data_IF_459203695886
#
_entry.id   IF_459203695886
#
_cell.length_a   1.000
_cell.length_b   1.000
_cell.length_c   1.000
_cell.angle_alpha   90.00
_cell.angle_beta   90.00
_cell.angle_gamma   90.00
#
_symmetry.space_group_name_H-M   'P 1'
#
loop_
_entity.id
_entity.type
_entity.pdbx_description
1 polymer ?
#
# COMPACT_ATOMS: atom_id res chain seq x y z
N UNK A 1 -54.34 -1.56 6.36
CA UNK A 1 -53.04 0.04 7.06
C UNK A 1 -51.91 0.57 6.41
N UNK A 2 -51.43 -0.01 5.65
CA UNK A 2 -49.83 0.16 4.98
C UNK A 2 -50.01 0.74 3.67
N UNK A 3 -51.46 0.95 3.07
CA UNK A 3 -51.67 1.58 2.08
C UNK A 3 -51.62 3.17 2.14
N UNK A 4 -52.21 3.87 3.47
CA UNK A 4 -52.68 5.00 3.80
C UNK A 4 -51.15 5.71 4.18
N UNK A 5 -50.34 4.58 5.18
CA UNK A 5 -48.74 5.86 5.54
C UNK A 5 -48.13 6.04 3.88
N UNK A 6 -48.05 5.28 3.01
CA UNK A 6 -47.23 5.57 1.68
C UNK A 6 -47.49 6.99 1.28
N UNK A 7 -48.64 7.04 1.36
CA UNK A 7 -49.28 8.73 0.53
C UNK A 7 -49.16 9.90 1.28
N UNK A 8 -48.67 9.43 2.45
CA UNK A 8 -48.38 10.45 3.18
C UNK A 8 -47.27 11.44 3.33
N UNK A 9 -45.94 10.39 2.76
CA UNK A 9 -44.71 10.71 3.11
C UNK A 9 -44.25 11.43 1.25
N UNK A 10 -44.81 10.89 0.55
CA UNK A 10 -45.11 11.12 -0.97
C UNK A 10 -45.55 12.78 -0.88
N UNK A 11 -45.91 13.14 -0.53
CA UNK A 11 -47.00 14.41 -0.04
C UNK A 11 -45.93 15.85 0.46
N UNK A 12 -45.16 15.33 1.75
CA UNK A 12 -43.82 15.87 2.37
C UNK A 12 -43.22 16.03 1.37
N UNK A 13 -42.46 15.03 0.63
CA UNK A 13 -41.25 15.26 -0.17
C UNK A 13 -41.28 16.10 -1.19
N UNK A 14 -42.87 16.26 -1.59
CA UNK A 14 -43.42 17.01 -3.06
C UNK A 14 -43.52 18.42 -2.52
N UNK A 15 -43.64 19.31 -1.26
CA UNK A 15 -43.54 20.44 -0.27
C UNK A 15 -41.96 20.53 -0.65
N UNK A 16 -41.65 19.34 -0.01
CA UNK A 16 -39.97 20.23 0.43
C UNK A 16 -38.91 20.03 -1.02
N UNK A 17 -39.36 19.82 -1.93
CA UNK A 17 -38.86 19.93 -3.49
C UNK A 17 -39.53 21.12 -3.79
N UNK A 18 -40.36 21.57 -3.95
CA UNK A 18 -40.82 22.65 -3.86
C UNK A 18 -40.62 24.29 -3.27
N UNK A 19 -40.23 23.76 -1.76
CA UNK A 19 -39.21 25.34 -1.05
C UNK A 19 -38.02 25.48 -1.11
N UNK A 20 -37.02 24.01 -2.25
CA UNK A 20 -35.93 24.53 -2.48
C UNK A 20 -35.92 25.15 -3.88
N UNK A 21 -36.80 24.50 -4.71
CA UNK A 21 -37.44 25.32 -6.20
C UNK A 21 -37.53 26.64 -5.75
N UNK A 22 -38.42 26.98 -5.20
CA UNK A 22 -38.29 28.83 -4.58
C UNK A 22 -37.22 29.39 -3.84
N UNK A 23 -36.17 28.49 -3.15
CA UNK A 23 -35.44 29.23 -2.45
C UNK A 23 -34.16 29.85 -3.69
N UNK A 24 -34.35 29.02 -4.36
CA UNK A 24 -33.39 29.34 -5.61
C UNK A 24 -33.88 30.37 -7.02
N UNK A 25 -35.03 30.68 -7.20
CA UNK A 25 -35.91 31.01 -7.29
C UNK A 25 -35.15 33.27 -6.97
N UNK A 26 -35.57 33.04 -5.32
CA UNK A 26 -35.20 34.12 -4.76
C UNK A 26 -34.04 34.66 -4.86
N UNK A 27 -33.13 34.14 -5.24
CA UNK A 27 -31.67 34.46 -5.32
C UNK A 27 -31.08 34.67 -6.55
N UNK A 28 -32.00 34.82 -7.62
CA UNK A 28 -31.28 35.48 -9.15
C UNK A 28 -32.05 37.18 -9.59
N UNK A 29 -32.24 37.85 -8.62
CA UNK A 29 -33.25 38.85 -8.90
C UNK A 29 -32.69 40.05 -8.47
N UNK A 30 -31.86 40.57 -7.97
CA UNK A 30 -30.78 41.32 -7.46
C UNK A 30 -29.63 41.29 -8.32
N UNK A 31 -29.79 41.85 -9.85
CA UNK A 31 -28.81 42.75 -10.36
C UNK A 31 -29.44 43.43 -11.88
N UNK A 32 -30.00 44.42 -11.19
CA UNK A 32 -29.72 45.83 -12.72
C UNK A 32 -30.70 46.64 -12.10
N UNK A 33 -29.51 47.91 -11.48
CA UNK A 33 -30.17 49.46 -11.25
C UNK A 33 -29.18 50.08 -11.47
N UNK A 34 -28.90 50.69 -12.93
CA UNK A 34 -27.66 51.62 -12.80
C UNK A 34 -27.74 53.00 -12.48
N UNK A 35 -26.53 53.58 -12.23
CA UNK A 35 -26.24 55.11 -11.71
C UNK A 35 -24.31 55.31 -11.89
N UNK A 36 -24.33 56.05 -12.75
CA UNK A 36 -23.05 56.29 -12.97
C UNK A 36 -22.25 57.37 -11.99
N UNK A 37 -21.03 56.92 -11.61
CA UNK A 37 -19.98 58.09 -11.52
C UNK A 37 -18.73 57.24 -11.24
N UNK A 38 -17.77 58.13 -12.31
CA UNK A 38 -16.71 57.71 -12.32
C UNK A 38 -15.51 58.17 -11.05
N UNK A 39 -15.03 56.91 -10.58
CA UNK A 39 -13.74 56.82 -9.72
C UNK A 39 -12.72 55.38 -9.96
N UNK A 40 -12.02 56.09 -10.36
CA UNK A 40 -10.52 55.55 -11.21
C UNK A 40 -10.13 54.41 -9.77
N UNK A 41 -10.52 53.30 -9.53
CA UNK A 41 -10.02 52.20 -8.42
C UNK A 41 -9.47 50.85 -9.68
N UNK A 42 -8.36 50.61 -10.02
CA UNK A 42 -7.35 49.18 -9.98
C UNK A 42 -8.32 48.14 -9.34
N UNK A 43 -8.95 47.24 -10.83
CA UNK A 43 -9.78 46.24 -10.00
C UNK A 43 -8.02 45.41 -10.47
N UNK A 44 -7.41 45.07 -9.08
CA UNK A 44 -7.02 43.51 -9.19
C UNK A 44 -8.09 42.43 -9.26
N UNK A 45 -7.83 42.27 -10.37
CA UNK A 45 -8.90 40.96 -11.15
C UNK A 45 -7.93 39.80 -10.54
N UNK A 46 -8.08 39.13 -9.25
CA UNK A 46 -7.62 38.16 -8.55
C UNK A 46 -8.52 36.83 -9.12
N UNK A 47 -8.75 36.77 -10.45
CA UNK A 47 -9.15 35.26 -10.57
C UNK A 47 -7.98 34.30 -9.99
N UNK A 48 -8.54 33.75 -8.50
CA UNK A 48 -7.65 32.85 -8.32
C UNK A 48 -8.35 31.24 -9.02
N UNK A 49 -7.37 31.23 -10.36
CA UNK A 49 -7.20 30.07 -11.38
C UNK A 49 -7.24 28.95 -10.02
N UNK A 50 -8.44 28.63 -10.06
CA UNK A 50 -8.51 27.41 -9.74
C UNK A 50 -8.32 25.77 -10.34
N UNK A 51 -7.05 26.16 -10.18
CA UNK A 51 -6.48 24.69 -10.71
C UNK A 51 -7.19 23.25 -10.70
N UNK A 52 -7.67 22.72 -11.79
CA UNK A 52 -8.65 22.02 -12.10
C UNK A 52 -7.82 20.54 -12.05
N UNK A 53 -7.83 19.80 -11.11
CA UNK A 53 -7.20 18.38 -10.44
C UNK A 53 -7.60 17.38 -11.49
N UNK A 54 -6.29 16.74 -12.05
CA UNK A 54 -7.50 15.39 -12.72
C UNK A 54 -6.17 14.40 -12.27
N UNK A 55 -6.21 13.36 -11.97
CA UNK A 55 -5.52 12.09 -11.10
C UNK A 55 -5.18 10.63 -12.25
N UNK A 56 -4.10 10.42 -12.83
CA UNK A 56 -4.11 9.21 -13.20
C UNK A 56 -3.33 8.33 -12.28
N UNK A 57 -3.39 6.65 -12.52
CA UNK A 57 -2.81 6.34 -11.53
C UNK A 57 -2.35 5.45 -13.10
N UNK A 58 -1.13 4.94 -12.74
CA UNK A 58 -0.16 3.83 -13.46
C UNK A 58 0.70 3.15 -12.67
N UNK A 59 0.22 1.77 -13.26
CA UNK A 59 0.95 0.16 -12.55
C UNK A 59 2.29 0.26 -13.07
N UNK A 60 3.08 -0.63 -12.26
CA UNK A 60 4.54 -1.06 -12.78
C UNK A 60 4.42 -1.33 -13.74
N UNK A 61 4.13 -2.84 -13.64
CA UNK A 61 3.55 -4.14 -14.40
C UNK A 61 2.85 -5.02 -14.07
N UNK A 62 2.28 -5.00 -12.17
CA UNK A 62 1.49 -5.42 -11.62
C UNK A 62 0.13 -5.24 -12.77
N UNK A 63 -0.87 -6.06 -12.29
CA UNK A 63 -2.71 -5.48 -12.47
C UNK A 63 -3.48 -5.27 -11.40
N UNK A 64 -4.44 -4.48 -12.01
CA UNK A 64 -5.58 -3.69 -10.80
C UNK A 64 -6.35 -4.82 -10.55
N UNK A 65 -5.94 -6.46 -10.94
CA UNK A 65 -6.61 -7.52 -10.47
C UNK A 65 -5.96 -8.35 -9.06
N UNK A 66 -5.01 -7.82 -8.90
CA UNK A 66 -3.95 -8.93 -8.14
C UNK A 66 -4.48 -9.31 -6.68
N UNK A 67 -5.36 -8.06 -5.98
CA UNK A 67 -6.47 -8.55 -5.44
C UNK A 67 -5.01 -7.99 -3.64
N UNK A 68 -4.37 -7.59 -3.82
CA UNK A 68 -3.24 -6.42 -3.10
C UNK A 68 -2.77 -5.28 -3.80
N UNK A 69 -1.76 -5.16 -3.68
CA UNK A 69 -1.18 -3.70 -4.37
C UNK A 69 -1.30 -2.82 -5.14
N UNK A 70 -1.80 -3.30 -6.12
CA UNK A 70 -2.12 -2.82 -7.27
C UNK A 70 -3.21 -2.63 -7.43
N UNK A 71 -4.44 -2.86 -7.05
CA UNK A 71 -5.89 -3.12 -6.72
C UNK A 71 -5.85 -2.28 -6.05
N UNK A 72 -5.62 -2.30 -4.60
CA UNK A 72 -6.00 -1.48 -3.37
C UNK A 72 -5.39 -0.22 -3.91
N UNK A 73 -4.70 0.14 -4.51
CA UNK A 73 -4.42 1.91 -5.23
C UNK A 73 -5.34 2.13 -6.08
N UNK A 74 -5.54 1.36 -7.35
CA UNK A 74 -6.42 1.69 -7.97
C UNK A 74 -7.78 2.18 -7.04
N UNK A 75 -8.48 0.92 -6.56
CA UNK A 75 -9.61 1.35 -5.78
C UNK A 75 -9.89 2.44 -5.07
N UNK A 76 -8.70 3.01 -4.04
CA UNK A 76 -8.54 3.93 -3.57
C UNK A 76 -8.31 5.31 -4.40
N UNK A 77 -7.59 5.37 -5.01
CA UNK A 77 -7.52 6.42 -6.49
C UNK A 77 -8.82 6.36 -6.98
N UNK A 78 -9.30 5.72 -7.38
CA UNK A 78 -11.05 5.73 -7.86
C UNK A 78 -12.29 5.92 -7.08
N UNK A 79 -12.45 5.30 -5.98
CA UNK A 79 -13.35 6.08 -4.95
C UNK A 79 -13.05 7.28 -4.44
N UNK A 80 -12.09 7.81 -4.47
CA UNK A 80 -11.36 9.23 -4.25
C UNK A 80 -12.35 10.08 -5.22
N UNK A 81 -11.72 10.39 -6.42
CA UNK A 81 -12.11 10.81 -7.21
C UNK A 81 -13.21 11.09 -7.96
N UNK A 82 -14.32 9.67 -7.82
CA UNK A 82 -15.64 9.48 -8.11
C UNK A 82 -16.48 10.43 -6.95
N UNK A 83 -16.08 10.07 -5.78
CA UNK A 83 -16.58 11.18 -4.75
C UNK A 83 -16.09 12.26 -4.50
N UNK A 84 -15.39 12.96 -5.25
CA UNK A 84 -15.01 14.28 -5.50
C UNK A 84 -15.41 14.77 -6.77
N UNK A 85 -16.04 14.37 -7.57
CA UNK A 85 -16.32 14.14 -8.78
C UNK A 85 -14.78 14.94 -9.85
N UNK A 86 -13.87 13.77 -9.81
CA UNK A 86 -12.35 14.25 -10.03
C UNK A 86 -12.46 13.42 -11.64
N UNK A 87 -11.99 13.99 -12.90
CA UNK A 87 -11.66 13.10 -13.76
C UNK A 87 -10.53 12.10 -13.13
N UNK A 88 -10.31 10.67 -13.66
CA UNK A 88 -9.78 9.48 -13.05
C UNK A 88 -9.42 8.49 -14.29
N UNK A 89 -8.37 8.30 -14.47
CA UNK A 89 -8.03 7.18 -15.50
C UNK A 89 -6.76 6.62 -15.72
N UNK A 90 -6.63 5.28 -15.62
CA UNK A 90 -5.81 4.59 -15.35
C UNK A 90 -4.99 4.13 -16.48
N UNK A 91 -4.02 3.60 -16.40
CA UNK A 91 -2.57 2.86 -17.35
C UNK A 91 -1.63 2.24 -16.89
N UNK A 92 -1.45 1.55 -17.85
CA UNK A 92 -0.72 -0.26 -17.75
C UNK A 92 0.53 0.02 -18.57
N UNK A 93 1.44 0.48 -18.15
CA UNK A 93 2.54 -0.05 -19.47
C UNK A 93 2.57 -1.48 -20.21
N UNK A 94 3.24 -1.12 -21.13
CA UNK A 94 3.40 -2.88 -22.26
C UNK A 94 4.12 -3.62 -21.72
N UNK A 95 5.12 -3.09 -20.61
CA UNK A 95 6.23 -3.99 -20.58
C UNK A 95 6.79 -3.58 -18.83
N UNK A 96 7.58 -4.39 -18.86
CA UNK A 96 8.60 -4.30 -17.56
C UNK A 96 9.62 -3.12 -17.43
N UNK A 97 9.67 -2.16 -18.05
CA UNK A 97 10.64 -1.46 -18.42
C UNK A 97 10.72 0.34 -17.53
N UNK A 98 11.53 1.08 -18.00
CA UNK A 98 11.30 2.36 -17.00
C UNK A 98 11.35 2.94 -18.28
N UNK A 99 11.71 2.95 -19.88
CA UNK A 99 10.61 3.74 -20.86
C UNK A 99 9.34 3.23 -21.08
N UNK A 100 8.64 1.86 -21.30
CA UNK A 100 7.34 2.18 -21.49
C UNK A 100 6.44 2.77 -19.94
N UNK A 101 7.13 2.81 -18.16
CA UNK A 101 6.48 3.81 -17.62
C UNK A 101 6.79 4.79 -17.97
N UNK A 102 7.75 5.73 -18.19
CA UNK A 102 7.93 7.00 -19.08
C UNK A 102 7.11 6.95 -20.02
N UNK A 103 6.94 6.46 -20.87
CA UNK A 103 5.77 6.30 -22.28
C UNK A 103 4.35 6.62 -21.18
N UNK A 104 3.92 5.94 -20.48
CA UNK A 104 2.56 5.86 -20.03
C UNK A 104 2.24 7.42 -19.04
N UNK A 105 3.88 7.58 -18.26
CA UNK A 105 3.36 9.02 -17.56
C UNK A 105 3.40 10.01 -18.56
N UNK A 106 4.06 10.13 -19.90
CA UNK A 106 3.90 11.04 -20.94
C UNK A 106 2.20 11.20 -21.56
N UNK A 107 1.91 9.91 -21.41
CA UNK A 107 0.80 9.78 -22.31
C UNK A 107 -0.31 10.52 -21.50
N UNK A 108 -0.28 9.95 -20.02
CA UNK A 108 -1.05 10.53 -18.83
C UNK A 108 -1.60 12.60 -18.92
N UNK A 109 0.17 12.58 -19.01
CA UNK A 109 0.31 14.22 -18.62
C UNK A 109 -0.43 14.77 -20.19
N UNK A 110 0.03 14.03 -21.38
CA UNK A 110 -0.48 15.11 -22.87
C UNK A 110 -2.20 14.83 -22.55
N UNK A 111 -2.72 14.19 -21.77
CA UNK A 111 -4.09 13.90 -21.57
C UNK A 111 -4.91 15.08 -20.64
N UNK A 112 -3.63 15.54 -19.96
CA UNK A 112 -3.96 16.79 -19.26
C UNK A 112 -4.43 16.45 -17.04
N UNK A 113 -3.35 15.08 -17.40
CA UNK A 113 -3.77 14.99 -16.38
C UNK A 113 -2.65 15.14 -15.03
N UNK A 114 -3.06 16.00 -14.03
CA UNK A 114 -1.69 16.67 -13.29
C UNK A 114 -1.15 16.32 -11.90
N UNK A 115 -1.90 15.09 -11.52
CA UNK A 115 -1.57 14.38 -10.29
C UNK A 115 -1.69 12.74 -10.96
N UNK A 116 -0.22 12.28 -10.85
CA UNK A 116 0.06 10.70 -10.97
C UNK A 116 0.15 10.45 -9.71
N UNK A 117 -0.44 9.11 -9.75
CA UNK A 117 -0.07 7.97 -8.68
C UNK A 117 0.44 7.04 -9.47
N UNK A 118 1.87 6.62 -8.63
CA UNK A 118 2.30 5.55 -9.42
C UNK A 118 2.86 4.79 -7.92
N UNK A 119 2.36 3.56 -8.13
CA UNK A 119 2.26 2.35 -7.21
C UNK A 119 3.99 1.43 -7.10
N UNK A 120 5.14 1.24 -6.55
CA UNK A 120 5.80 0.24 -7.07
C UNK A 120 7.28 0.85 -7.02
N UNK A 121 8.56 0.32 -5.94
CA UNK A 121 9.47 0.30 -6.66
C UNK A 121 10.59 0.60 -7.76
N UNK A 122 9.81 0.25 -8.79
CA UNK A 122 9.83 0.17 -10.35
C UNK A 122 9.89 1.10 -10.52
N UNK A 123 9.33 2.36 -10.29
CA UNK A 123 9.18 3.92 -10.94
C UNK A 123 9.90 4.62 -10.30
N UNK A 124 11.01 4.44 -9.30
CA UNK A 124 12.38 4.99 -8.88
C UNK A 124 12.63 5.59 -10.39
N UNK A 125 13.09 4.88 -11.20
CA UNK A 125 13.88 5.35 -12.63
C UNK A 125 12.82 6.38 -13.68
N UNK A 126 11.46 5.66 -13.75
CA UNK A 126 10.82 6.79 -14.48
C UNK A 126 10.14 8.08 -13.80
N UNK A 127 10.19 7.95 -12.41
CA UNK A 127 10.51 9.46 -11.72
C UNK A 127 11.70 9.91 -12.06
N UNK A 128 12.68 9.33 -12.02
CA UNK A 128 14.08 10.63 -11.87
C UNK A 128 14.53 10.94 -13.44
N UNK A 129 13.69 10.16 -14.43
CA UNK A 129 13.34 10.97 -15.93
C UNK A 129 12.50 11.89 -15.68
N UNK A 130 11.35 11.39 -15.43
CA UNK A 130 9.98 12.78 -15.72
C UNK A 130 10.21 13.60 -15.05
N UNK A 131 10.28 13.58 -13.69
CA UNK A 131 10.29 15.26 -12.59
C UNK A 131 10.91 16.12 -13.51
N UNK A 132 12.19 16.43 -14.03
CA UNK A 132 12.75 17.45 -14.54
C UNK A 132 12.07 18.31 -15.46
N UNK A 133 10.98 17.42 -16.23
CA UNK A 133 10.43 17.65 -17.15
C UNK A 133 9.19 18.08 -17.05
N UNK A 134 8.45 18.02 -16.01
CA UNK A 134 7.23 18.09 -15.86
C UNK A 134 7.24 18.71 -14.35
N UNK A 135 7.22 20.23 -14.54
CA UNK A 135 7.57 20.89 -12.94
C UNK A 135 6.32 20.74 -12.64
N UNK A 136 5.52 21.33 -13.41
CA UNK A 136 4.20 21.79 -12.85
C UNK A 136 3.02 20.47 -12.50
N UNK A 137 3.00 19.45 -12.79
CA UNK A 137 2.98 17.84 -12.64
C UNK A 137 3.30 17.41 -11.08
N UNK A 138 2.32 16.96 -9.99
CA UNK A 138 2.39 16.21 -8.99
C UNK A 138 2.57 14.79 -8.92
N UNK A 139 3.35 14.21 -8.41
CA UNK A 139 4.29 12.84 -8.55
C UNK A 139 3.78 11.94 -7.00
N UNK A 140 2.98 11.08 -7.11
CA UNK A 140 3.09 10.54 -5.74
C UNK A 140 3.28 9.30 -5.88
N UNK A 141 3.97 8.94 -5.28
CA UNK A 141 4.71 7.53 -5.33
C UNK A 141 4.59 6.16 -3.95
N UNK A 142 4.46 5.26 -4.41
CA UNK A 142 4.60 4.14 -3.34
C UNK A 142 5.46 3.32 -3.11
N UNK A 143 6.30 2.87 -2.26
CA UNK A 143 7.34 1.92 -2.27
C UNK A 143 8.22 2.06 -3.03
N UNK A 144 8.58 3.42 -3.24
CA UNK A 144 9.87 4.41 -4.28
C UNK A 144 10.44 4.59 -3.08
N UNK A 145 11.75 3.81 -2.71
CA UNK A 145 12.72 3.80 -1.28
C UNK A 145 13.63 4.87 -2.09
N UNK A 146 14.12 5.64 -1.15
CA UNK A 146 15.86 6.39 -1.16
C UNK A 146 16.53 5.36 -2.05
N UNK A 147 17.05 4.01 -2.31
CA UNK A 147 17.90 2.94 -2.82
C UNK A 147 17.28 3.41 -3.88
N UNK A 148 16.11 3.14 -4.40
CA UNK A 148 15.04 2.92 -6.04
C UNK A 148 15.99 4.24 -6.61
N UNK A 149 15.34 5.40 -6.15
CA UNK A 149 15.98 6.56 -6.80
C UNK A 149 17.73 6.68 -7.09
N UNK A 150 17.74 6.35 -5.84
CA UNK A 150 19.92 6.37 -6.16
C UNK A 150 20.32 5.28 -7.21
N UNK A 151 19.84 4.08 -7.54
CA UNK A 151 20.15 3.67 -8.18
C UNK A 151 19.82 3.83 -9.92
N UNK A 152 18.76 4.41 -10.03
CA UNK A 152 18.91 4.61 -11.20
C UNK A 152 19.30 6.03 -11.36
N UNK A 153 19.25 7.13 -10.79
CA UNK A 153 19.98 8.42 -10.54
C UNK A 153 21.44 8.03 -10.51
N UNK A 154 22.26 7.59 -10.26
CA UNK A 154 24.22 7.31 -9.60
C UNK A 154 23.86 6.53 -11.22
N UNK A 155 23.32 5.78 -11.35
CA UNK A 155 23.55 5.05 -12.67
C UNK A 155 23.70 6.25 -14.31
N UNK A 156 22.28 6.89 -14.28
CA UNK A 156 22.07 7.59 -15.07
C UNK A 156 23.67 9.03 -15.02
N UNK A 157 24.46 9.05 -14.07
CA UNK A 157 25.65 10.00 -13.64
C UNK A 157 26.74 9.27 -14.01
N UNK A 158 26.72 7.88 -14.29
CA UNK A 158 27.81 6.86 -14.90
C UNK A 158 28.70 7.01 -13.37
N UNK A 159 27.75 6.58 -12.93
CA UNK A 159 28.70 6.54 -11.44
C UNK A 159 27.78 4.88 -10.93
N UNK A 160 28.51 4.08 -9.85
CA UNK A 160 28.24 2.67 -9.63
C UNK A 160 27.80 2.62 -8.53
N UNK A 161 26.64 2.23 -8.17
CA UNK A 161 25.57 2.23 -7.11
C UNK A 161 25.85 1.25 -6.37
N UNK A 162 26.49 1.07 -5.08
CA UNK A 162 26.61 0.16 -4.01
C UNK A 162 25.83 -0.62 -3.17
N UNK A 163 24.45 0.03 -3.20
CA UNK A 163 23.58 -0.85 -2.76
C UNK A 163 22.92 -0.40 -1.13
N UNK A 164 23.84 0.70 -0.62
CA UNK A 164 23.41 1.45 0.23
C UNK A 164 23.48 2.49 0.30
N UNK A 165 21.80 2.80 0.86
CA UNK A 165 21.64 4.34 0.36
C UNK A 165 22.01 4.89 1.52
N UNK A 166 22.26 4.95 2.67
CA UNK A 166 23.33 5.61 3.85
C UNK A 166 24.19 6.14 3.19
N UNK A 167 25.40 5.10 2.18
CA UNK A 167 26.37 5.96 1.71
C UNK A 167 26.03 7.06 0.80
N UNK A 168 24.96 7.50 -0.08
CA UNK A 168 24.82 8.26 -0.84
C UNK A 168 23.71 9.68 -0.30
N UNK A 169 24.27 11.02 -0.78
CA UNK A 169 23.63 11.97 -0.86
C UNK A 169 22.48 11.74 -1.68
N UNK A 170 21.21 11.52 -1.58
CA UNK A 170 19.48 11.82 -2.79
C UNK A 170 20.02 13.37 -3.39
N UNK A 171 19.93 14.13 -2.51
CA UNK A 171 20.28 15.49 -2.90
C UNK A 171 20.78 16.09 -4.00
N UNK A 172 22.01 14.99 -3.89
CA UNK A 172 23.02 15.21 -5.18
C UNK A 172 22.64 14.78 -6.38
N UNK A 173 21.83 14.04 -6.38
CA UNK A 173 21.48 13.03 -7.74
C UNK A 173 20.21 13.50 -7.86
N UNK A 174 19.34 13.60 -7.55
CA UNK A 174 17.37 13.83 -7.71
C UNK A 174 16.96 14.84 -6.71
N UNK A 175 16.41 15.84 -7.62
CA UNK A 175 15.38 16.78 -7.38
C UNK A 175 14.27 16.25 -7.53
N UNK A 176 13.54 15.66 -6.20
CA UNK A 176 12.36 15.46 -5.97
C UNK A 176 10.99 16.81 -5.37
N UNK A 177 11.80 17.78 -5.90
CA UNK A 177 10.56 18.93 -5.59
C UNK A 177 9.10 18.94 -6.17
N UNK A 178 8.66 17.81 -6.86
CA UNK A 178 8.21 17.93 -7.70
C UNK A 178 7.14 16.49 -7.06
N UNK A 179 7.80 15.58 -5.67
CA UNK A 179 7.14 14.17 -6.08
C UNK A 179 7.00 14.11 -4.36
N UNK A 180 6.17 13.30 -3.91
CA UNK A 180 5.64 12.88 -2.54
C UNK A 180 5.60 11.23 -2.59
N UNK A 181 6.16 10.55 -1.77
CA UNK A 181 6.84 9.71 -1.84
C UNK A 181 6.29 8.80 -0.19
N UNK A 182 5.25 8.01 -0.19
CA UNK A 182 5.25 7.29 0.61
C UNK A 182 5.64 5.57 0.53
N UNK A 183 6.45 4.96 1.60
CA UNK A 183 7.33 3.77 2.16
C UNK A 183 6.53 3.42 3.34
N UNK A 184 6.36 1.98 3.68
CA UNK A 184 6.05 1.40 5.00
C UNK A 184 6.82 0.91 5.80
N UNK A 185 6.63 1.05 6.96
CA UNK A 185 7.73 0.15 8.26
C UNK A 185 6.54 -1.75 8.02
N UNK A 186 7.01 -2.18 6.86
CA UNK A 186 6.36 -3.24 6.85
C UNK A 186 7.30 -4.85 7.47
N UNK A 187 8.13 -4.22 8.34
CA UNK A 187 8.96 -4.86 9.39
C UNK A 187 7.91 -5.18 10.49
N UNK A 188 7.38 -4.39 10.97
CA UNK A 188 6.84 -4.44 11.98
C UNK A 188 5.11 -5.07 11.70
N UNK A 189 4.27 -5.05 10.61
CA UNK A 189 3.21 -6.00 10.55
C UNK A 189 3.89 -7.66 9.87
N UNK A 190 5.00 -7.47 9.66
CA UNK A 190 5.32 -9.18 9.25
C UNK A 190 5.82 -9.59 10.65
N UNK A 191 6.82 -8.48 11.40
CA UNK A 191 6.84 -9.18 12.79
C UNK A 191 5.52 -9.36 13.92
N UNK A 192 4.43 -8.74 13.46
CA UNK A 192 3.22 -9.18 14.29
C UNK A 192 2.85 -10.58 13.59
N UNK A 193 2.67 -10.74 12.24
CA UNK A 193 2.16 -11.92 11.60
C UNK A 193 3.13 -13.14 12.12
N UNK A 194 4.14 -12.95 11.81
CA UNK A 194 5.24 -14.34 12.56
C UNK A 194 5.11 -14.16 13.96
N UNK A 195 5.00 -13.30 14.88
CA UNK A 195 4.80 -13.91 15.93
C UNK A 195 3.34 -14.32 16.52
N UNK A 196 2.41 -14.18 16.09
CA UNK A 196 0.84 -14.54 16.02
C UNK A 196 1.03 -16.11 15.43
N UNK A 197 1.80 -16.04 14.47
CA UNK A 197 1.81 -17.71 13.84
C UNK A 197 2.59 -18.81 14.74
N UNK A 198 3.26 -18.39 15.38
CA UNK A 198 4.32 -19.13 16.44
C UNK A 198 3.35 -18.77 18.04
N UNK A 199 2.66 -18.28 18.05
CA UNK A 199 1.61 -17.90 19.22
C UNK A 199 0.65 -18.86 19.07
N UNK A 200 0.21 -18.96 17.52
CA UNK A 200 -1.05 -19.86 17.64
C UNK A 200 -0.55 -21.52 17.83
N UNK A 201 0.59 -21.83 17.81
CA UNK A 201 1.04 -23.42 18.07
C UNK A 201 1.64 -23.82 16.72
N UNK A 202 1.73 -23.01 15.48
CA UNK A 202 2.25 -23.02 14.38
C UNK A 202 4.24 -23.30 14.52
N UNK A 203 4.77 -24.87 14.24
CA UNK A 203 6.20 -24.34 14.57
C UNK A 203 6.93 -25.04 13.01
N UNK A 204 6.21 -25.14 12.05
CA UNK A 204 7.02 -25.11 11.07
C UNK A 204 6.76 -24.19 9.55
N UNK A 205 7.04 -23.33 9.78
CA UNK A 205 7.26 -21.92 8.58
C UNK A 205 7.67 -21.93 7.33
N UNK A 206 6.86 -21.03 6.46
CA UNK A 206 7.78 -20.58 5.45
C UNK A 206 6.86 -19.36 5.12
N UNK A 207 8.39 -18.54 4.31
CA UNK A 207 8.40 -17.36 3.64
C UNK A 207 8.11 -17.39 2.43
N UNK A 208 7.44 -17.06 1.87
CA UNK A 208 7.54 -17.46 0.27
C UNK A 208 7.46 -15.65 -0.31
N UNK A 209 8.53 -14.98 -0.33
CA UNK A 209 8.85 -13.82 -0.87
C UNK A 209 8.56 -13.78 -2.68
N UNK A 210 8.35 -12.43 -3.03
CA UNK A 210 8.13 -12.35 -4.66
C UNK A 210 9.57 -11.85 -4.92
N UNK A 211 9.61 -10.69 -5.52
CA UNK A 211 11.12 -10.42 -5.77
C UNK A 211 11.85 -9.59 -4.66
N UNK A 212 13.46 -10.01 -4.44
CA UNK A 212 13.63 -9.48 -3.50
C UNK A 212 13.99 -7.91 -3.03
N UNK A 213 12.99 -7.06 -3.02
CA UNK A 213 12.75 -5.57 -3.30
C UNK A 213 12.65 -5.22 -1.73
N UNK A 214 12.87 -4.06 -1.81
CA UNK A 214 13.48 -3.31 -0.09
C UNK A 214 11.46 -3.35 0.93
N UNK A 215 10.63 -3.73 0.05
CA UNK A 215 9.85 -4.24 1.12
C UNK A 215 9.49 -5.17 1.49
N UNK A 216 9.45 -6.21 0.18
CA UNK A 216 8.83 -7.29 0.69
C UNK A 216 10.01 -8.07 1.80
N UNK A 217 11.74 -7.64 1.29
CA UNK A 217 12.91 -7.99 2.70
C UNK A 217 12.40 -7.85 3.81
N UNK A 218 11.83 -6.22 3.81
CA UNK A 218 11.17 -5.81 5.43
C UNK A 218 10.39 -6.86 5.73
N UNK A 219 9.07 -6.98 5.16
CA UNK A 219 8.19 -8.55 5.59
C UNK A 219 8.67 -9.47 6.05
N UNK A 220 9.16 -10.15 5.34
CA UNK A 220 10.14 -11.12 5.22
C UNK A 220 11.27 -11.10 6.67
N UNK A 221 11.73 -10.17 7.12
CA UNK A 221 12.76 -9.97 7.76
C UNK A 221 11.79 -9.76 9.51
N UNK A 222 11.28 -9.03 9.24
CA UNK A 222 9.67 -8.90 10.18
C UNK A 222 9.18 -10.11 11.00
N UNK A 223 9.16 -10.70 10.21
CA UNK A 223 8.35 -12.75 10.39
C UNK A 223 9.49 -13.18 10.63
N UNK A 224 10.28 -13.30 10.47
CA UNK A 224 11.65 -14.08 11.33
C UNK A 224 11.68 -13.43 12.37
N UNK A 225 11.65 -12.26 12.38
CA UNK A 225 12.17 -11.40 14.03
C UNK A 225 10.84 -12.19 14.96
N UNK A 226 9.77 -12.04 14.23
CA UNK A 226 8.52 -12.37 15.02
C UNK A 226 7.95 -13.59 15.32
N UNK A 227 8.47 -14.56 14.58
CA UNK A 227 8.51 -15.80 14.78
C UNK A 227 9.95 -16.05 15.59
N UNK A 228 10.85 -15.62 15.43
CA UNK A 228 12.03 -15.90 16.76
C UNK A 228 11.41 -15.44 18.04
N UNK A 229 10.88 -14.49 18.18
CA UNK A 229 10.98 -13.72 19.60
C UNK A 229 9.39 -14.16 20.23
N UNK A 230 8.82 -15.18 19.54
CA UNK A 230 7.29 -15.41 20.06
C UNK A 230 7.98 -17.15 20.51
N UNK A 231 8.96 -17.79 19.51
CA UNK A 231 9.41 -19.10 19.47
C UNK A 231 10.90 -18.81 21.10
N UNK A 232 11.21 -17.98 21.13
CA UNK A 232 12.10 -17.55 22.14
C UNK A 232 10.95 -17.36 23.97
N UNK A 233 9.97 -16.73 23.63
CA UNK A 233 8.91 -16.64 24.85
C UNK A 233 8.81 -17.70 25.55
N UNK A 234 8.26 -18.76 24.45
CA UNK A 234 6.94 -19.98 24.52
C UNK A 234 7.83 -21.29 24.72
N UNK A 235 9.45 -21.22 24.42
CA UNK A 235 10.36 -22.30 24.37
C UNK A 235 10.01 -23.17 23.24
N UNK A 236 9.54 -22.34 22.46
CA UNK A 236 9.10 -23.69 21.20
C UNK A 236 10.15 -23.96 20.12
N UNK A 237 10.47 -25.35 19.54
CA UNK A 237 11.69 -25.25 18.33
C UNK A 237 10.43 -25.32 17.36
N UNK A 238 11.29 -23.56 16.39
CA UNK A 238 10.49 -23.35 15.40
C UNK A 238 11.69 -23.87 14.09
N UNK A 239 11.10 -24.63 13.04
CA UNK A 239 11.76 -24.62 11.68
C UNK A 239 10.73 -23.36 10.58
N UNK A 240 11.65 -22.92 9.63
CA UNK A 240 11.25 -21.53 8.83
C UNK A 240 12.06 -21.89 7.51
N UNK A 241 11.47 -22.03 6.59
CA UNK A 241 11.71 -21.94 5.03
C UNK A 241 11.72 -20.47 4.99
N UNK A 242 12.58 -20.23 3.76
CA UNK A 242 12.76 -18.51 3.31
C UNK A 242 13.27 -18.63 1.98
N UNK A 243 12.42 -18.50 1.20
CA UNK A 243 12.60 -18.21 -0.51
C UNK A 243 12.17 -16.89 -0.75
N UNK A 244 12.76 -16.26 -2.27
CA UNK A 244 12.11 -15.49 -2.99
C UNK A 244 11.95 -16.50 -4.51
N UNK A 245 10.69 -15.72 -5.24
CA UNK A 245 9.72 -16.48 -6.15
C UNK A 245 10.31 -16.15 -7.68
N UNK A 246 10.90 -14.70 -7.65
CA UNK A 246 11.05 -13.86 -8.39
C UNK A 246 10.07 -13.62 -9.11
N UNK A 247 8.44 -13.46 -8.53
CA UNK A 247 7.40 -13.15 -9.57
C UNK A 247 6.56 -12.42 -8.60
N UNK A 248 6.02 -11.36 -9.15
CA UNK A 248 4.52 -11.05 -8.65
C UNK A 248 3.52 -11.78 -8.63
N UNK A 249 3.50 -12.75 -10.22
CA UNK A 249 2.28 -13.06 -10.59
C UNK A 249 2.18 -15.04 -9.97
N UNK A 250 0.87 -15.54 -10.36
CA UNK A 250 1.20 -16.79 -10.36
C UNK A 250 2.16 -17.94 -10.95
N UNK A 251 2.25 -18.63 -10.42
CA UNK A 251 3.47 -19.57 -11.52
C UNK A 251 2.95 -20.89 -11.00
N UNK A 252 3.39 -21.65 -12.09
CA UNK A 252 3.45 -23.43 -11.71
C UNK A 252 4.97 -23.61 -10.79
N UNK A 253 5.31 -23.15 -10.81
CA UNK A 253 6.65 -23.19 -10.18
C UNK A 253 6.70 -23.13 -8.87
N UNK A 254 6.18 -21.86 -8.84
CA UNK A 254 5.90 -21.61 -7.39
C UNK A 254 4.53 -22.85 -6.79
N UNK A 255 3.87 -23.43 -7.31
CA UNK A 255 2.60 -24.52 -6.61
C UNK A 255 3.53 -25.17 -6.49
N UNK A 256 4.27 -25.66 -7.39
CA UNK A 256 5.19 -27.16 -7.43
C UNK A 256 6.42 -26.89 -6.04
N UNK A 257 6.87 -26.02 -5.77
CA UNK A 257 7.79 -25.14 -4.73
C UNK A 257 7.27 -25.47 -3.63
N UNK A 258 5.53 -25.11 -3.54
CA UNK A 258 4.76 -24.94 -2.07
C UNK A 258 4.50 -26.37 -1.89
N UNK A 259 3.70 -27.20 -3.06
CA UNK A 259 3.26 -28.52 -2.70
C UNK A 259 4.55 -29.28 -1.95
N UNK A 260 6.20 -29.36 -2.31
CA UNK A 260 6.83 -29.78 -1.64
C UNK A 260 6.56 -29.42 -0.48
N UNK A 261 6.95 -28.22 -0.10
CA UNK A 261 7.48 -27.55 1.18
C UNK A 261 5.83 -27.88 2.32
N UNK A 262 4.50 -28.36 1.92
CA UNK A 262 3.36 -28.60 2.58
C UNK A 262 3.87 -30.35 2.46
N UNK A 263 4.11 -30.75 1.81
CA UNK A 263 4.10 -32.40 2.35
C UNK A 263 5.75 -32.53 2.70
N UNK A 264 6.56 -32.17 2.88
CA UNK A 264 7.29 -31.90 4.34
C UNK A 264 6.55 -31.63 5.25
N UNK A 265 6.13 -30.82 5.57
CA UNK A 265 4.97 -30.97 7.03
C UNK A 265 5.29 -29.31 6.86
N UNK A 266 5.43 -28.37 6.25
CA UNK A 266 5.22 -26.50 6.61
C UNK A 266 4.01 -26.79 6.50
N UNK A 267 3.68 -26.18 7.98
CA UNK A 267 1.80 -26.07 8.50
C UNK A 267 1.69 -24.20 8.16
N UNK A 268 2.54 -23.61 7.73
CA UNK A 268 1.88 -22.10 7.57
C UNK A 268 2.83 -21.67 6.60
N UNK A 269 2.72 -20.79 5.43
CA UNK A 269 3.11 -20.07 4.63
C UNK A 269 3.04 -19.16 4.11
N UNK A 270 3.79 -17.67 4.51
CA UNK A 270 3.47 -16.07 4.58
C UNK A 270 3.57 -16.00 2.61
N UNK A 271 2.78 -16.06 2.59
CA UNK A 271 2.98 -15.59 0.90
C UNK A 271 2.99 -14.01 0.68
N UNK A 272 4.32 -13.59 0.35
CA UNK A 272 4.13 -12.33 0.40
C UNK A 272 4.75 -11.65 -0.75
N UNK A 273 3.89 -11.16 -1.35
CA UNK A 273 3.96 -11.02 -2.90
C UNK A 273 2.85 -10.81 -3.90
N UNK A 274 1.89 -9.95 -3.90
CA UNK A 274 1.05 -9.48 -5.18
C UNK A 274 0.02 -10.83 -5.02
N UNK A 275 0.27 -11.30 -6.32
CA UNK A 275 -0.73 -12.92 -6.81
C UNK A 275 -0.13 -13.49 -6.50
N UNK A 276 1.20 -14.27 -6.06
CA UNK A 276 1.88 -15.20 -5.47
C UNK A 276 0.75 -16.34 -4.80
N UNK A 277 0.02 -15.37 -3.69
CA UNK A 277 -1.05 -16.10 -2.92
C UNK A 277 -1.56 -17.01 -3.84
N UNK A 278 -2.17 -16.51 -4.99
CA UNK A 278 -2.90 -17.73 -5.95
C UNK A 278 -2.30 -19.72 -5.71
N UNK A 279 -0.89 -19.44 -6.37
CA UNK A 279 0.02 -20.33 -6.27
C UNK A 279 0.38 -21.26 -4.95
N UNK A 280 -0.18 -20.43 -4.11
CA UNK A 280 0.47 -21.40 -2.81
C UNK A 280 -0.47 -21.62 -2.07
N UNK A 281 -2.45 -21.30 -2.06
CA UNK A 281 -3.08 -21.43 -2.01
C UNK A 281 -3.70 -22.58 -2.99
N UNK A 282 -3.31 -22.70 -4.37
CA UNK A 282 -3.54 -24.16 -4.49
C UNK A 282 -2.88 -25.50 -4.00
N UNK A 283 -1.52 -24.75 -3.45
CA UNK A 283 -1.06 -25.98 -2.78
C UNK A 283 -1.47 -26.44 -1.20
N UNK A 284 -1.64 -25.28 -0.58
CA UNK A 284 -2.08 -25.04 0.81
C UNK A 284 -3.61 -26.09 0.42
N UNK A 285 -4.12 -25.80 -0.06
CA UNK A 285 -5.72 -26.49 -0.59
C UNK A 285 -5.45 -28.29 -0.68
N UNK A 286 -4.61 -28.67 -1.19
CA UNK A 286 -4.32 -29.87 -1.11
C UNK A 286 -3.52 -30.53 -0.13
N UNK A 287 -2.99 -29.90 0.68
CA UNK A 287 -2.41 -30.77 1.82
C UNK A 287 -2.90 -29.77 3.03
N UNK A 288 -3.93 -28.92 3.11
CA UNK A 288 -4.94 -28.68 4.18
C UNK A 288 -3.93 -27.82 4.96
N UNK A 289 -2.75 -26.83 3.89
CA UNK A 289 -1.79 -26.27 4.85
C UNK A 289 -2.59 -24.78 4.83
N UNK A 290 -1.73 -23.74 5.98
CA UNK A 290 -2.28 -22.43 6.27
C UNK A 290 -1.47 -21.56 5.36
N UNK A 291 -2.09 -20.16 5.42
CA UNK A 291 -1.22 -19.02 4.91
C UNK A 291 -1.55 -18.00 5.53
N UNK A 292 -0.18 -16.84 5.70
CA UNK A 292 -0.35 -15.74 5.93
C UNK A 292 -0.58 -14.91 4.81
N UNK A 293 -1.04 -13.75 4.64
CA UNK A 293 -1.73 -13.03 3.28
C UNK A 293 -0.78 -11.75 3.44
N UNK A 294 -1.03 -10.99 2.60
CA UNK A 294 -0.05 -9.95 2.43
C UNK A 294 -0.45 -8.34 1.89
N UNK A 295 -0.27 -7.00 2.32
CA UNK A 295 -1.06 -5.90 2.13
C UNK A 295 -2.48 -5.51 2.76
N UNK A 296 -3.23 -6.20 1.85
CA UNK A 296 -4.73 -5.79 2.62
C UNK A 296 -5.19 -7.69 3.62
N UNK A 297 -6.29 -7.05 4.11
CA UNK A 297 -6.91 -8.80 4.51
C UNK A 297 -6.82 -9.45 3.41
N UNK A 298 -6.65 -10.38 2.97
CA UNK A 298 -6.78 -11.65 1.98
C UNK A 298 -7.28 -12.84 2.31
N UNK A 299 -7.96 -13.05 3.54
CA UNK A 299 -8.75 -13.94 4.61
C UNK A 299 -9.89 -14.49 3.30
N UNK A 300 -10.67 -13.66 2.76
CA UNK A 300 -11.88 -13.97 1.88
C UNK A 300 -11.86 -14.19 0.84
N UNK A 301 -10.28 -13.87 0.16
CA UNK A 301 -9.88 -14.15 -1.35
C UNK A 301 -9.30 -15.83 -1.18
N UNK A 302 -7.95 -15.90 -0.21
CA UNK A 302 -7.64 -17.00 -0.17
C UNK A 302 -8.44 -18.18 0.30
N UNK A 303 -9.78 -17.80 0.94
CA UNK A 303 -10.19 -18.85 1.97
C UNK A 303 -11.50 -19.37 0.67
N UNK A 304 -11.70 -18.20 -0.28
CA UNK A 304 -12.40 -18.98 -1.22
C UNK A 304 -11.59 -19.66 -2.34
N UNK A 305 -10.34 -19.53 -2.42
CA UNK A 305 -9.55 -20.50 -3.36
C UNK A 305 -9.03 -21.67 -2.74
N UNK A 306 -8.79 -21.49 -1.33
CA UNK A 306 -8.12 -22.65 -1.03
C UNK A 306 -9.11 -23.80 0.14
N UNK A 307 -9.62 -23.59 0.98
CA UNK A 307 -10.65 -23.53 1.86
C UNK A 307 -10.93 -22.68 3.06
N UNK A 308 -12.41 -22.60 3.41
CA UNK A 308 -12.73 -21.93 4.56
C UNK A 308 -11.54 -21.99 6.21
N UNK A 309 -10.79 -21.32 6.30
CA UNK A 309 -9.92 -21.01 7.80
C UNK A 309 -8.48 -21.18 7.10
N UNK A 310 -8.05 -21.35 6.04
CA UNK A 310 -6.83 -21.40 5.45
C UNK A 310 -5.90 -20.38 5.81
N UNK A 311 -6.89 -18.92 5.48
CA UNK A 311 -5.97 -17.88 5.82
C UNK A 311 -5.69 -17.51 7.41
N UNK A 312 -4.57 -17.62 8.32
CA UNK A 312 -4.16 -17.43 10.22
C UNK A 312 -4.30 -15.87 10.19
N UNK A 313 -3.76 -14.88 8.93
CA UNK A 313 -3.57 -13.78 9.13
C UNK A 313 -3.04 -13.15 8.20
N UNK A 314 -3.13 -12.17 7.67
CA UNK A 314 -2.10 -11.00 6.78
C UNK A 314 -1.18 -10.16 7.53
N UNK A 315 -0.21 -9.82 6.70
CA UNK A 315 0.54 -8.87 7.35
C UNK A 315 -0.15 -7.32 6.34
N UNK A 316 -0.53 -6.36 6.55
CA UNK A 316 -1.31 -5.23 6.17
C UNK A 316 -0.26 -3.99 5.65
N UNK A 317 -0.63 -3.39 4.92
CA UNK A 317 0.33 -1.96 4.46
C UNK A 317 -1.37 -0.67 4.15
N UNK A 318 -1.30 0.19 5.15
CA UNK A 318 -2.62 0.94 4.80
C UNK A 318 -2.64 1.62 3.39
N UNK A 319 -2.15 0.75 2.11
CA UNK A 319 -2.23 1.22 0.76
C UNK A 319 -3.52 2.53 0.57
N UNK A 320 -4.73 1.86 0.56
CA UNK A 320 -5.75 2.63 0.65
C UNK A 320 -5.97 3.84 1.23
N UNK A 321 -5.84 3.69 2.42
CA UNK A 321 -5.87 5.08 3.79
C UNK A 321 -4.74 6.07 3.20
N UNK A 322 -3.06 5.67 2.64
CA UNK A 322 -2.17 7.03 2.71
C UNK A 322 -2.54 7.27 1.39
N UNK A 323 -3.22 6.45 -0.14
CA UNK A 323 -3.50 6.94 -1.03
C UNK A 323 -4.44 7.97 -1.17
N UNK A 324 -5.37 7.56 -0.10
CA UNK A 324 -6.76 8.88 -0.07
C UNK A 324 -6.21 10.42 0.61
N UNK A 325 -5.53 9.77 1.61
CA UNK A 325 -5.00 11.24 2.45
C UNK A 325 -3.52 12.17 1.43
N UNK A 326 -3.40 11.25 0.77
CA UNK A 326 -2.10 12.24 -0.27
C UNK A 326 -2.95 12.83 -1.04
N UNK A 327 -4.31 12.43 -1.91
CA UNK A 327 -5.01 12.98 -2.91
C UNK A 327 -5.58 14.21 -1.97
N UNK A 328 -6.17 14.02 -0.37
CA UNK A 328 -6.83 15.05 0.26
C UNK A 328 -6.10 15.68 0.45
N UNK A 329 -4.92 15.69 0.78
CA UNK A 329 -3.75 16.67 0.97
C UNK A 329 -3.56 17.65 -0.06
N UNK A 330 -3.21 16.91 -0.95
CA UNK A 330 -2.93 17.78 -2.31
C UNK A 330 -4.21 18.73 -3.00
N UNK A 331 -5.50 17.73 -3.03
CA UNK A 331 -6.26 18.42 -3.72
C UNK A 331 -7.31 19.49 -2.81
N UNK A 332 -8.22 19.13 -1.45
CA UNK A 332 -9.02 19.57 -1.03
C UNK A 332 -8.20 20.49 -0.02
N UNK A 333 -7.11 20.17 0.63
CA UNK A 333 -6.28 20.81 2.14
C UNK A 333 -5.08 21.31 1.58
N UNK A 334 -4.62 21.50 0.01
CA UNK A 334 -3.39 22.30 -0.33
C UNK A 334 -2.45 21.97 0.42
N UNK A 335 -1.87 21.53 0.58
CA UNK A 335 -0.68 20.85 1.33
C UNK A 335 0.58 20.12 0.54
N UNK A 336 0.41 20.34 -0.88
CA UNK A 336 1.32 19.91 -2.19
C UNK A 336 2.57 20.66 -1.48
N UNK A 337 2.92 21.92 -0.88
CA UNK A 337 4.14 22.27 -0.67
C UNK A 337 5.03 21.43 1.11
N UNK A 338 3.94 21.10 1.72
CA UNK A 338 4.32 20.10 2.64
C UNK A 338 4.80 19.09 2.47
N UNK A 339 4.10 18.23 1.40
CA UNK A 339 4.35 16.89 0.48
C UNK A 339 5.53 16.86 -0.04
N UNK A 340 5.86 17.53 -1.21
CA UNK A 340 6.50 17.58 -1.93
C UNK A 340 8.13 17.51 -2.13
N UNK A 341 8.69 16.70 -2.03
CA UNK A 341 10.42 16.73 -1.61
C UNK A 341 10.61 15.60 -0.58
N UNK A 342 9.32 14.77 0.03
CA UNK A 342 9.67 14.13 0.95
C UNK A 342 9.34 12.74 0.97
N UNK A 343 9.88 11.81 1.38
CA UNK A 343 9.94 10.37 1.41
C UNK A 343 9.23 10.15 2.93
N UNK A 344 7.96 9.55 3.02
CA UNK A 344 7.34 9.00 4.44
C UNK A 344 7.64 8.09 4.60
N UNK A 345 8.31 7.43 5.71
CA UNK A 345 7.86 6.22 5.97
C UNK A 345 6.98 5.90 7.20
N UNK A 346 5.34 5.32 6.28
CA UNK A 346 4.16 5.22 7.23
C UNK A 346 4.31 4.13 8.10
N UNK A 347 4.11 3.96 9.28
CA UNK A 347 4.26 2.93 10.62
C UNK A 347 2.80 2.62 11.34
N UNK A 348 3.35 2.87 12.56
CA UNK A 348 2.68 2.54 14.19
C UNK A 348 1.89 4.23 14.32
N UNK A 349 0.95 4.80 14.42
CA UNK A 349 0.36 6.12 14.77
C UNK A 349 -0.32 6.11 16.15
N UNK A 350 -1.29 4.36 16.45
CA UNK A 350 -1.98 4.28 17.66
C UNK A 350 -1.54 3.45 18.50
N UNK A 351 -1.46 2.91 19.66
CA UNK A 351 -1.78 1.75 20.34
C UNK A 351 -2.38 1.41 20.80
N UNK A 352 -3.87 2.00 20.75
CA UNK A 352 -5.12 1.97 21.05
C UNK A 352 -6.39 1.49 20.14
N UNK A 353 -6.07 2.19 18.89
CA UNK A 353 -6.96 2.47 17.73
C UNK A 353 -6.15 1.83 16.19
N UNK A 354 -5.83 0.25 16.47
CA UNK A 354 -5.32 -0.47 15.98
C UNK A 354 -5.70 -0.26 14.53
N UNK A 355 -6.62 -0.19 14.17
CA UNK A 355 -7.12 0.40 12.20
C UNK A 355 -6.44 0.89 12.47
N UNK A 356 -6.30 2.25 12.70
CA UNK A 356 -5.79 3.94 12.46
C UNK A 356 -4.17 3.56 12.31
N UNK A 357 -3.65 2.39 12.34
CA UNK A 357 -1.65 2.23 11.72
C UNK A 357 -2.39 1.93 10.23
N UNK A 358 -0.44 2.50 9.64
CA UNK A 358 -0.41 1.83 8.36
C UNK A 358 0.38 1.03 8.12
N UNK A 359 0.61 0.13 9.91
CA UNK A 359 0.98 -1.55 9.03
C UNK A 359 0.47 -2.02 10.50
N UNK A 360 0.06 -3.55 10.16
CA UNK A 360 -0.51 -4.36 11.25
C UNK A 360 -0.64 -5.52 10.46
N UNK A 361 -1.96 -6.33 11.17
CA UNK A 361 -2.74 -7.55 10.96
C UNK A 361 -4.31 -6.98 11.12
N UNK A 362 -4.77 -7.88 10.69
CA UNK A 362 -6.47 -7.86 10.64
C UNK A 362 -7.18 -8.03 12.09
N UNK A 363 -7.95 -6.77 12.59
CA UNK A 363 -8.27 -6.64 13.98
C UNK A 363 -9.61 -7.48 14.10
N UNK A 364 -10.35 -7.81 12.55
CA UNK A 364 -11.57 -8.63 12.65
C UNK A 364 -11.52 -10.36 12.52
N UNK A 365 -12.18 -10.58 11.48
CA UNK A 365 -12.12 -12.06 11.52
C UNK A 365 -10.81 -12.54 10.33
N UNK A 366 -10.60 -11.36 9.91
CA UNK A 366 -9.17 -11.83 8.88
C UNK A 366 -8.21 -12.34 9.78
N UNK A 367 -8.04 -12.40 11.29
CA UNK A 367 -7.03 -12.72 11.98
C UNK A 367 -7.74 -14.02 12.53
N UNK A 368 -6.75 -15.23 12.76
CA UNK A 368 -7.50 -16.70 13.16
C UNK A 368 -7.01 -16.58 15.00
N UNK A 369 -7.81 -15.32 15.33
CA UNK A 369 -7.95 -15.13 17.02
C UNK A 369 -7.71 -16.43 18.08
N UNK A 370 -7.33 -16.75 19.15
CA UNK A 370 -7.18 -17.58 19.84
C UNK A 370 -6.97 -17.45 21.36
N UNK A 371 -7.07 -18.65 22.21
CA UNK A 371 -6.97 -18.43 23.37
C UNK A 371 -5.56 -18.09 23.94
N UNK A 372 -4.45 -18.44 22.99
CA UNK A 372 -3.15 -18.08 23.29
C UNK A 372 -2.32 -16.88 22.07
N UNK A 373 -2.99 -16.35 21.57
CA UNK A 373 -3.36 -14.96 20.69
C UNK A 373 -4.10 -14.46 20.36
N UNK A 374 -4.82 -13.39 21.54
CA UNK A 374 -5.41 -12.50 21.16
C UNK A 374 -5.43 -11.11 20.64
N UNK A 375 -6.80 -9.88 20.43
CA UNK A 375 -6.44 -8.57 19.88
C UNK A 375 -5.57 -8.05 21.55
N UNK A 376 -5.95 -8.14 22.63
CA UNK A 376 -5.03 -7.76 23.55
C UNK A 376 -3.49 -7.75 23.64
N UNK A 377 -3.22 -9.18 23.37
CA UNK A 377 -1.70 -9.57 23.21
C UNK A 377 -1.09 -8.57 21.82
N UNK A 378 -2.31 -8.32 20.60
CA UNK A 378 -1.83 -8.16 19.52
C UNK A 378 -2.00 -6.36 19.84
N UNK A 379 -2.16 -5.67 20.49
CA UNK A 379 -2.53 -4.22 21.01
C UNK A 379 -1.46 -4.22 21.94
N UNK A 380 -0.83 -5.60 22.77
CA UNK A 380 0.59 -4.93 23.00
C UNK A 380 1.70 -5.06 22.47
N UNK A 381 1.73 -5.80 21.54
CA UNK A 381 2.82 -5.58 20.67
C UNK A 381 2.65 -4.43 20.04
N UNK A 382 1.98 -4.06 19.33
CA UNK A 382 1.76 -2.61 18.65
C UNK A 382 2.30 -1.30 20.15
N UNK A 383 1.64 -1.28 21.27
CA UNK A 383 2.54 -0.65 22.02
C UNK A 383 3.69 -0.61 22.70
N UNK A 384 4.03 -2.07 22.44
CA UNK A 384 5.79 -1.92 22.43
C UNK A 384 6.33 -1.64 21.74
N UNK A 385 6.53 -2.00 20.32
CA UNK A 385 6.44 -0.93 19.23
C UNK A 385 6.67 0.32 19.49
N UNK A 386 5.71 0.68 19.60
CA UNK A 386 5.64 2.55 19.54
C UNK A 386 6.68 2.53 20.61
N UNK A 387 6.63 2.39 21.99
CA UNK A 387 7.51 2.87 23.00
C UNK A 387 8.92 2.26 22.95
N UNK A 388 9.42 1.68 22.04
CA UNK A 388 9.91 1.14 21.74
C UNK A 388 10.87 -0.02 22.36
N UNK A 389 10.06 -1.29 23.87
CA UNK A 389 10.31 -1.93 24.19
C UNK A 389 10.76 -2.80 23.41
N UNK A 390 9.74 -3.01 22.31
CA UNK A 390 10.06 -4.16 20.94
C UNK A 390 10.85 -3.52 19.64
N UNK A 391 12.19 -3.43 19.27
CA UNK A 391 12.65 -3.07 18.28
C UNK A 391 12.49 -4.34 17.10
N UNK A 392 11.97 -3.76 16.26
CA UNK A 392 12.34 -4.39 15.04
C UNK A 392 13.14 -4.25 13.78
N UNK A 393 14.45 -4.70 13.46
CA UNK A 393 15.25 -3.96 12.91
C UNK A 393 14.78 -3.87 11.21
N UNK A 394 14.76 -2.96 10.52
CA UNK A 394 14.48 -2.83 9.03
C UNK A 394 15.82 -2.70 8.08
N UNK A 395 17.13 -3.13 8.54
CA UNK A 395 18.14 -3.11 8.06
C UNK A 395 18.43 -4.17 6.85
N UNK A 396 17.64 -4.03 5.97
CA UNK A 396 17.94 -4.88 4.29
C UNK A 396 19.53 -5.25 3.64
N UNK A 397 20.63 -4.89 4.63
CA UNK A 397 21.71 -5.28 4.30
C UNK A 397 22.29 -6.68 5.14
N UNK A 398 21.35 -7.07 6.02
CA UNK A 398 21.42 -8.03 6.58
C UNK A 398 20.99 -9.49 5.36
N UNK A 399 21.51 -10.63 5.97
CA UNK A 399 20.96 -11.70 5.54
C UNK A 399 19.51 -12.17 6.51
N UNK A 400 18.16 -12.81 6.39
CA UNK A 400 17.09 -13.46 7.49
C UNK A 400 17.88 -14.48 8.02
N UNK A 401 18.85 -14.89 8.27
CA UNK A 401 19.75 -15.90 8.99
C UNK A 401 20.20 -15.05 10.27
N UNK A 402 20.24 -13.94 9.98
CA UNK A 402 20.91 -12.63 10.94
C UNK A 402 19.80 -12.59 12.50
N UNK A 403 18.72 -12.69 11.93
CA UNK A 403 17.76 -12.30 12.76
C UNK A 403 17.12 -13.80 13.72
N UNK A 404 17.05 -15.13 12.92
CA UNK A 404 16.80 -16.74 13.82
C UNK A 404 17.76 -17.21 14.41
N UNK A 405 17.74 -16.13 15.86
CA UNK A 405 18.75 -16.90 16.83
C UNK A 405 18.26 -17.90 17.78
N UNK A 406 16.92 -18.13 17.41
CA UNK A 406 15.96 -19.17 18.85
C UNK A 406 15.16 -20.24 18.17
N UNK A 407 15.21 -19.77 16.45
CA UNK A 407 14.29 -20.73 15.55
C UNK A 407 15.84 -21.08 14.58
N UNK A 408 15.34 -22.21 13.86
CA UNK A 408 16.04 -22.73 12.48
C UNK A 408 15.73 -22.40 11.55
N UNK A 409 16.35 -21.58 10.99
CA UNK A 409 16.36 -20.66 9.49
C UNK A 409 16.83 -21.77 8.58
N UNK A 410 15.99 -21.91 7.51
CA UNK A 410 16.73 -22.69 5.97
C UNK A 410 16.52 -21.50 4.57
N UNK A 411 17.20 -20.94 4.53
CA UNK A 411 17.55 -19.69 3.37
C UNK A 411 17.64 -20.50 1.70
N UNK A 412 16.72 -20.35 1.14
CA UNK A 412 16.53 -21.02 -0.15
C UNK A 412 17.09 -20.26 -1.28
N UNK A 413 17.45 -18.99 -1.29
CA UNK A 413 17.58 -18.25 -1.90
C UNK A 413 16.42 -17.43 -2.70
N UNK A 414 16.71 -18.37 -4.60
CA UNK A 414 15.59 -17.52 -5.21
C UNK A 414 15.54 -18.90 -5.92
N UNK A 415 13.78 -18.91 -6.31
CA UNK A 415 13.20 -20.07 -6.72
C UNK A 415 13.71 -19.92 -8.73
N UNK A 416 14.83 -20.66 -9.00
CA UNK A 416 15.10 -21.16 -10.87
C UNK A 416 13.74 -21.31 -11.53
#
# INVERSE_FOLDING_TARGET
MQKKMCRKEDKYMKKFLALILALVMALSLVACGGGNTDTDTQDTDDTATTTEYKVAMITDYGDITDQSFNQTTYEACKEYCEAGNIPFEYFKPSGDNTADRVAMIESAIDKGYNIIVMPGYAFGGAIVEADPKYKDVKFVALDVSKGDYLEAAVGAAGESYDYNPDNWDLAAYVDLSNVYTMIYQEELCGYMAGYATVKMGYTKLGFAGGMAVPAVIRYGYGFVQGANAAAAEIGAAVDLKYIYTNSFVPDASITAAMDTWYADGTEVVFACGGGIYVSIAEAAKKANGNIVGVDVDQAPIIDALANEGTTITSAMKGLAASTKAALKGIIEDGKWDELAGKIDNLGLVSGTDLDANYVGIPTGDGTAWSDSFTTDDCAALVAGMLDGTIVVSNDTTKAPADFATDITLTDLGTLN
#
